data_IF_539877388961
#
_entry.id   IF_539877388961
#
_cell.length_a   1.000
_cell.length_b   1.000
_cell.length_c   1.000
_cell.angle_alpha   90.00
_cell.angle_beta   90.00
_cell.angle_gamma   90.00
#
_symmetry.space_group_name_H-M   'P 1'
#
loop_
_entity.id
_entity.type
_entity.pdbx_description
1 polymer ?
#
# COMPACT_ATOMS: atom_id res chain seq x y z
N UNK A 1 -8.24 21.27 -54.02
CA UNK A 1 -9.44 21.27 -53.43
C UNK A 1 -9.67 19.80 -52.72
N UNK A 2 -9.79 19.86 -51.99
CA UNK A 2 -9.85 18.66 -51.23
C UNK A 2 -11.13 18.65 -49.69
N UNK A 3 -12.39 17.93 -50.13
CA UNK A 3 -14.27 18.07 -49.68
C UNK A 3 -13.70 17.77 -48.23
N UNK A 4 -14.22 18.82 -47.82
CA UNK A 4 -14.73 18.76 -45.64
C UNK A 4 -15.91 17.86 -46.08
N UNK A 5 -15.12 16.68 -45.24
CA UNK A 5 -16.41 15.39 -45.12
C UNK A 5 -16.99 16.30 -43.32
N UNK A 6 -18.26 16.89 -43.63
CA UNK A 6 -18.72 16.96 -42.53
C UNK A 6 -19.55 15.59 -41.81
N UNK A 7 -19.00 15.04 -40.64
CA UNK A 7 -19.52 14.14 -39.97
C UNK A 7 -20.83 14.58 -39.35
N UNK A 8 -22.06 14.83 -40.19
CA UNK A 8 -23.63 15.25 -39.18
C UNK A 8 -23.65 13.18 -38.63
N UNK A 9 -23.47 13.41 -37.11
CA UNK A 9 -23.76 13.26 -36.07
C UNK A 9 -24.93 12.94 -35.96
N UNK A 10 -26.30 12.10 -36.51
CA UNK A 10 -27.02 12.29 -36.52
C UNK A 10 -27.51 11.90 -34.87
N UNK A 11 -28.23 12.55 -34.04
CA UNK A 11 -28.74 12.75 -32.57
C UNK A 11 -29.94 11.69 -32.91
N UNK A 12 -29.84 10.33 -32.22
CA UNK A 12 -31.43 9.56 -32.24
C UNK A 12 -32.03 9.51 -30.85
N UNK A 13 -33.40 10.03 -31.18
CA UNK A 13 -34.27 10.74 -30.10
C UNK A 13 -34.17 9.58 -29.24
N UNK A 14 -33.25 9.85 -27.73
CA UNK A 14 -33.43 9.19 -26.17
C UNK A 14 -34.76 8.40 -26.09
N UNK A 15 -34.81 7.30 -25.74
CA UNK A 15 -36.16 7.06 -25.37
C UNK A 15 -37.09 7.42 -24.17
N UNK A 16 -37.98 7.26 -23.47
CA UNK A 16 -38.40 7.49 -22.74
C UNK A 16 -38.30 6.18 -21.70
N UNK A 17 -37.43 7.13 -21.02
CA UNK A 17 -36.38 5.82 -19.72
C UNK A 17 -36.08 6.48 -18.59
N UNK A 18 -35.94 8.22 -19.06
CA UNK A 18 -35.28 8.74 -18.30
C UNK A 18 -35.75 9.81 -16.94
N UNK A 19 -37.10 9.29 -16.53
CA UNK A 19 -37.51 10.34 -15.88
C UNK A 19 -37.55 9.15 -14.41
N UNK A 20 -37.30 8.25 -14.13
CA UNK A 20 -37.63 7.68 -13.18
C UNK A 20 -36.34 7.03 -12.38
N UNK A 21 -34.70 7.24 -13.31
CA UNK A 21 -33.65 6.78 -12.79
C UNK A 21 -33.06 8.74 -12.25
N UNK A 22 -33.43 9.32 -13.05
CA UNK A 22 -33.16 10.99 -12.14
C UNK A 22 -34.01 11.14 -10.44
N UNK A 23 -34.64 10.76 -10.64
CA UNK A 23 -35.27 10.83 -9.06
C UNK A 23 -34.68 9.85 -8.24
N UNK A 24 -34.40 8.76 -8.39
CA UNK A 24 -33.59 7.78 -7.82
C UNK A 24 -31.99 8.31 -7.18
N UNK A 25 -31.39 9.10 -7.95
CA UNK A 25 -30.00 9.86 -8.11
C UNK A 25 -30.43 11.17 -6.97
N UNK A 26 -31.30 11.40 -7.08
CA UNK A 26 -31.54 12.87 -6.24
C UNK A 26 -32.39 12.47 -4.97
N UNK A 27 -32.82 11.08 -4.56
CA UNK A 27 -33.36 10.34 -3.36
C UNK A 27 -31.78 9.81 -2.74
N UNK A 28 -31.32 9.21 -3.82
CA UNK A 28 -29.87 8.70 -3.30
C UNK A 28 -28.67 10.52 -2.43
N UNK A 29 -28.63 11.02 -3.44
CA UNK A 29 -28.19 12.16 -3.11
C UNK A 29 -28.77 12.74 -1.70
N UNK A 30 -30.04 13.39 -1.19
CA UNK A 30 -30.30 14.04 -0.31
C UNK A 30 -30.42 12.82 0.56
N UNK A 31 -30.33 11.59 1.18
CA UNK A 31 -30.36 10.08 1.73
C UNK A 31 -28.58 10.75 2.19
N UNK A 32 -27.49 10.67 1.30
CA UNK A 32 -26.59 10.88 1.75
C UNK A 32 -26.03 12.30 2.20
N UNK A 33 -26.87 13.16 1.82
CA UNK A 33 -26.65 14.58 2.66
C UNK A 33 -26.89 14.84 3.86
N UNK A 34 -28.18 14.18 4.08
CA UNK A 34 -28.92 13.87 5.41
C UNK A 34 -27.88 12.79 6.51
N UNK A 35 -27.64 11.98 6.07
CA UNK A 35 -26.72 11.03 6.65
C UNK A 35 -25.44 11.64 6.87
N UNK A 36 -24.66 12.34 6.03
CA UNK A 36 -23.74 13.08 6.05
C UNK A 36 -24.13 14.38 7.39
N UNK A 37 -25.00 15.01 7.14
CA UNK A 37 -25.23 16.22 8.18
C UNK A 37 -25.03 15.40 9.82
N UNK A 38 -26.44 14.46 9.55
CA UNK A 38 -26.29 13.60 10.67
C UNK A 38 -25.13 13.00 11.55
N UNK A 39 -23.71 12.69 10.32
CA UNK A 39 -22.73 11.76 11.09
C UNK A 39 -22.21 13.17 11.45
N UNK A 40 -22.24 14.82 11.43
CA UNK A 40 -21.46 15.70 11.38
C UNK A 40 -22.09 16.18 12.71
N UNK A 41 -23.37 16.38 13.01
CA UNK A 41 -24.06 16.55 14.36
C UNK A 41 -23.67 15.17 14.86
N UNK A 42 -23.81 14.30 15.17
CA UNK A 42 -23.38 13.16 15.87
C UNK A 42 -21.87 13.47 16.62
N UNK A 43 -21.05 14.07 15.52
CA UNK A 43 -19.78 14.09 16.10
C UNK A 43 -19.26 15.68 16.70
N UNK A 44 -20.23 16.75 16.15
CA UNK A 44 -20.67 17.73 17.25
C UNK A 44 -20.93 17.63 18.61
N UNK A 45 -21.76 16.90 18.96
CA UNK A 45 -22.78 16.79 19.68
C UNK A 45 -22.14 15.17 20.99
N UNK A 46 -21.44 14.67 19.69
CA UNK A 46 -21.15 13.26 20.46
C UNK A 46 -19.49 13.49 21.03
N UNK A 47 -18.74 14.55 20.38
CA UNK A 47 -17.57 14.36 20.61
C UNK A 47 -17.63 16.08 21.78
N UNK A 48 -18.46 16.20 21.90
CA UNK A 48 -18.73 17.35 22.90
C UNK A 48 -19.07 16.74 24.12
N UNK A 49 -19.69 15.60 24.29
CA UNK A 49 -19.69 15.15 25.48
C UNK A 49 -18.28 14.46 26.24
N UNK A 50 -17.84 13.59 25.75
CA UNK A 50 -16.82 13.19 25.67
C UNK A 50 -15.67 13.81 26.33
N UNK A 51 -15.58 15.38 25.66
CA UNK A 51 -14.64 16.15 26.06
C UNK A 51 -14.86 16.73 27.46
N UNK A 52 -16.18 17.09 27.76
CA UNK A 52 -16.63 17.41 28.89
C UNK A 52 -16.95 16.24 30.03
N UNK A 53 -16.76 15.06 29.86
CA UNK A 53 -16.84 14.51 30.93
C UNK A 53 -15.47 14.21 31.47
N UNK A 54 -14.88 14.28 30.35
CA UNK A 54 -12.40 14.10 30.60
C UNK A 54 -11.87 15.31 30.73
N UNK A 55 -12.57 16.14 30.41
CA UNK A 55 -12.24 17.81 31.03
C UNK A 55 -12.11 17.50 32.71
N UNK A 56 -12.86 17.33 33.17
CA UNK A 56 -12.88 16.84 34.58
C UNK A 56 -11.84 16.15 35.37
N UNK A 57 -11.66 15.52 34.44
CA UNK A 57 -9.93 14.42 34.40
C UNK A 57 -8.61 14.91 34.49
N UNK A 58 -8.67 16.20 33.36
CA UNK A 58 -7.51 16.72 33.27
C UNK A 58 -7.01 17.64 34.28
N UNK A 59 -8.18 18.18 35.17
CA UNK A 59 -7.33 19.24 36.50
C UNK A 59 -7.35 18.07 38.19
N UNK A 60 -7.61 16.59 37.82
CA UNK A 60 -7.91 15.85 38.90
C UNK A 60 -6.05 15.38 38.43
N UNK A 61 -5.32 15.71 37.62
CA UNK A 61 -3.72 15.60 37.27
C UNK A 61 -3.01 16.40 38.52
N UNK A 62 -3.61 17.96 38.91
CA UNK A 62 -2.97 19.16 39.60
C UNK A 62 -3.34 18.17 40.94
N UNK A 63 -4.47 17.85 41.50
CA UNK A 63 -4.71 17.14 42.51
C UNK A 63 -3.87 16.14 42.99
N UNK A 64 -4.26 15.15 41.72
CA UNK A 64 -3.40 13.79 42.28
C UNK A 64 -1.69 14.15 42.66
N UNK A 65 -0.88 15.03 41.76
CA UNK A 65 0.38 15.92 42.01
C UNK A 65 0.13 15.86 43.51
N UNK A 66 -0.47 16.44 44.37
CA UNK A 66 -0.52 16.41 45.46
C UNK A 66 0.17 15.14 46.84
N UNK A 67 -0.81 13.73 45.90
CA UNK A 67 -1.17 12.87 46.83
C UNK A 67 0.29 11.52 46.07
N UNK A 68 1.29 12.03 45.70
CA UNK A 68 2.66 11.64 45.58
C UNK A 68 2.52 10.11 44.43
N UNK A 69 1.08 10.24 43.26
CA UNK A 69 1.33 9.48 42.37
C UNK A 69 2.69 9.64 41.64
N UNK A 70 3.47 8.60 40.94
CA UNK A 70 4.44 8.63 40.43
C UNK A 70 3.89 9.15 38.85
N UNK A 71 4.39 9.97 37.93
CA UNK A 71 4.48 10.39 36.43
C UNK A 71 3.91 8.55 35.97
N UNK A 72 3.33 8.98 34.89
CA UNK A 72 2.63 7.90 34.00
C UNK A 72 1.58 6.34 34.75
N UNK A 73 0.93 6.95 35.68
CA UNK A 73 -0.05 5.67 36.01
C UNK A 73 -1.20 5.45 35.63
N UNK A 74 -1.95 6.47 34.50
CA UNK A 74 -2.83 6.27 34.08
C UNK A 74 -3.26 5.79 32.44
N UNK A 75 -4.30 5.70 32.59
CA UNK A 75 -4.60 4.81 31.17
C UNK A 75 -4.47 5.52 29.96
N UNK A 76 -4.65 7.22 29.89
CA UNK A 76 -4.28 8.25 28.80
C UNK A 76 -3.01 7.98 28.81
N UNK A 77 -1.91 8.43 29.66
CA UNK A 77 -0.77 8.57 29.67
C UNK A 77 -0.04 7.39 28.62
N UNK A 78 -0.40 6.24 29.31
CA UNK A 78 -0.26 4.69 28.84
C UNK A 78 -0.54 4.89 27.47
N UNK A 79 -1.62 4.80 26.65
CA UNK A 79 -1.93 5.04 25.36
C UNK A 79 -1.15 6.77 24.55
N UNK A 80 -0.61 7.31 25.43
CA UNK A 80 0.36 8.47 24.61
C UNK A 80 1.52 7.98 24.82
N UNK A 81 2.49 6.93 25.58
CA UNK A 81 3.51 6.00 25.76
C UNK A 81 3.21 4.99 24.64
N UNK A 82 2.02 4.77 24.37
CA UNK A 82 1.91 3.33 23.54
C UNK A 82 2.23 3.95 22.14
N UNK A 83 1.83 5.34 21.58
CA UNK A 83 1.68 5.87 20.38
C UNK A 83 3.46 6.51 19.91
N UNK A 84 3.63 7.33 21.44
CA UNK A 84 5.27 7.28 21.66
C UNK A 84 6.46 6.13 20.66
N UNK A 85 6.16 5.05 21.31
CA UNK A 85 7.28 4.40 21.21
C UNK A 85 6.84 4.17 20.32
N UNK A 86 5.90 3.81 19.50
CA UNK A 86 6.23 3.33 17.36
C UNK A 86 7.03 4.13 17.34
N UNK A 87 6.98 5.74 17.46
CA UNK A 87 7.49 6.41 16.48
C UNK A 87 9.34 6.21 17.03
N UNK A 88 9.46 6.34 17.96
CA UNK A 88 10.87 6.08 18.77
C UNK A 88 11.43 4.51 18.01
N UNK A 89 10.67 3.69 18.01
CA UNK A 89 11.00 2.77 17.67
C UNK A 89 11.83 2.24 15.87
N UNK A 90 10.61 3.49 15.26
CA UNK A 90 10.91 4.05 14.13
C UNK A 90 12.47 4.81 13.81
N UNK A 91 12.58 5.60 14.56
CA UNK A 91 13.72 6.26 15.05
C UNK A 91 14.79 5.52 15.38
N UNK A 92 14.24 5.05 16.05
CA UNK A 92 15.67 4.00 16.91
C UNK A 92 16.41 2.67 15.78
N UNK A 93 15.23 2.15 15.03
CA UNK A 93 15.63 1.65 13.44
C UNK A 93 16.29 1.91 12.57
N UNK A 94 16.28 3.73 12.47
CA UNK A 94 16.79 3.93 11.20
C UNK A 94 18.29 4.38 12.13
N UNK A 95 18.68 4.68 13.33
CA UNK A 95 19.65 5.16 13.92
C UNK A 95 21.02 3.75 13.75
N UNK A 96 20.29 2.47 14.30
CA UNK A 96 20.94 1.31 13.63
C UNK A 96 21.20 1.14 12.37
N UNK A 97 20.27 1.81 11.37
CA UNK A 97 20.73 1.39 10.20
C UNK A 97 22.09 2.25 9.71
N UNK A 98 22.08 3.43 10.30
CA UNK A 98 22.68 4.43 9.77
C UNK A 98 24.55 3.86 10.58
N UNK A 99 24.23 3.12 11.70
CA UNK A 99 25.50 2.86 12.11
C UNK A 99 26.17 1.75 11.09
N UNK A 100 25.40 0.79 10.65
CA UNK A 100 25.91 -0.36 9.83
C UNK A 100 26.23 0.08 8.93
N UNK A 101 25.98 0.89 8.02
CA UNK A 101 25.83 1.78 7.06
C UNK A 101 27.35 2.52 6.69
N UNK A 102 27.38 2.81 7.78
CA UNK A 102 28.82 3.94 8.96
C UNK A 102 30.33 2.60 9.28
N UNK A 103 29.97 1.80 9.85
CA UNK A 103 30.81 0.37 9.94
C UNK A 103 31.14 -0.15 8.95
N UNK A 104 30.27 -0.68 8.78
CA UNK A 104 30.52 -1.82 7.48
C UNK A 104 30.39 -1.08 6.30
N UNK A 105 29.80 -0.01 5.82
CA UNK A 105 30.44 0.66 4.34
C UNK A 105 29.04 0.15 3.40
N UNK A 106 27.73 -0.78 4.34
CA UNK A 106 26.77 -1.39 3.32
C UNK A 106 25.98 -0.40 2.31
N UNK A 107 25.67 -0.78 1.58
CA UNK A 107 24.89 0.41 0.53
C UNK A 107 23.42 -0.43 0.89
N UNK A 108 22.45 0.83 0.98
CA UNK A 108 20.67 0.41 1.58
C UNK A 108 20.12 1.44 0.54
N UNK A 109 19.29 0.03 0.13
CA UNK A 109 18.14 0.82 -1.14
C UNK A 109 16.69 1.20 -0.25
N UNK A 110 16.35 2.23 0.01
CA UNK A 110 14.97 2.91 0.66
C UNK A 110 13.86 3.28 -0.82
N UNK A 111 12.64 3.11 -0.73
CA UNK A 111 12.01 3.40 -1.35
C UNK A 111 11.10 4.97 -0.81
N UNK A 112 11.57 5.80 -1.01
CA UNK A 112 11.03 7.60 -0.63
C UNK A 112 10.09 7.70 -0.16
N UNK A 113 9.02 6.53 -0.59
CA UNK A 113 7.11 6.90 -0.84
C UNK A 113 6.70 6.24 0.65
N UNK A 114 7.63 5.19 0.82
CA UNK A 114 7.44 4.14 2.07
C UNK A 114 6.80 3.09 1.85
N UNK A 115 5.76 3.32 0.86
CA UNK A 115 4.84 2.10 0.28
C UNK A 115 4.55 2.01 -1.38
N UNK A 116 4.11 0.65 -2.26
CA UNK A 116 3.74 0.32 -2.85
C UNK A 116 2.83 1.37 -3.91
N UNK A 117 2.93 1.68 -4.63
CA UNK A 117 2.42 2.77 -5.53
C UNK A 117 0.93 2.19 -5.91
N UNK A 118 -0.16 2.95 -5.62
CA UNK A 118 -1.24 2.31 -5.73
C UNK A 118 -1.88 2.48 -7.56
N UNK A 119 -1.48 3.65 -7.96
CA UNK A 119 -2.07 4.20 -9.30
C UNK A 119 -0.60 3.73 -9.99
N UNK A 120 0.69 3.39 -9.85
CA UNK A 120 1.37 3.44 -10.71
C UNK A 120 2.14 5.02 -10.61
N UNK A 121 2.03 6.10 -10.33
CA UNK A 121 2.07 6.91 -10.25
C UNK A 121 3.41 7.53 -9.07
N UNK A 122 4.16 8.48 -9.25
CA UNK A 122 4.88 8.67 -8.27
C UNK A 122 4.35 9.59 -7.10
N UNK A 123 3.98 8.99 -6.06
CA UNK A 123 3.67 9.55 -4.39
C UNK A 123 4.64 10.84 -3.98
N UNK A 124 4.29 11.25 -2.80
CA UNK A 124 5.04 11.92 -1.97
C UNK A 124 5.75 11.17 -1.26
N UNK A 125 7.37 11.71 -0.62
CA UNK A 125 8.32 11.23 -0.70
C UNK A 125 8.01 11.72 0.88
N UNK A 126 8.58 10.79 1.83
CA UNK A 126 8.73 10.75 3.32
C UNK A 126 9.92 11.56 3.54
N UNK A 127 10.29 12.05 4.87
CA UNK A 127 11.15 12.75 5.59
C UNK A 127 12.27 11.82 5.76
N UNK A 128 11.97 10.48 6.25
CA UNK A 128 12.78 9.34 6.69
C UNK A 128 14.27 9.05 6.61
N UNK A 129 13.87 8.89 4.42
CA UNK A 129 15.50 8.53 4.19
C UNK A 129 16.07 10.03 4.44
N UNK A 130 16.07 10.78 4.46
CA UNK A 130 16.99 12.10 4.86
C UNK A 130 17.02 12.66 6.09
N UNK A 131 16.54 11.96 7.01
CA UNK A 131 17.44 11.41 8.45
C UNK A 131 18.21 10.77 8.38
N UNK A 132 18.45 9.24 7.42
CA UNK A 132 19.51 8.64 7.48
C UNK A 132 20.67 9.44 6.49
N UNK A 133 20.34 10.08 5.96
CA UNK A 133 21.44 10.46 4.31
C UNK A 133 22.00 11.39 5.79
N UNK A 134 21.13 12.59 6.48
CA UNK A 134 22.11 13.33 7.11
C UNK A 134 23.04 13.08 8.30
N UNK A 135 22.93 11.74 9.10
CA UNK A 135 23.28 11.66 9.58
C UNK A 135 24.61 10.52 9.24
N UNK A 136 24.44 9.68 8.25
CA UNK A 136 25.59 9.07 6.99
C UNK A 136 26.72 9.80 6.32
N UNK A 137 25.77 10.86 6.49
CA UNK A 137 26.80 12.21 5.20
C UNK A 137 27.22 11.72 3.55
N UNK A 138 26.67 10.72 3.31
CA UNK A 138 26.78 9.89 2.12
C UNK A 138 25.71 10.24 1.10
N UNK A 139 26.44 10.68 -0.59
CA UNK A 139 25.43 11.19 -1.32
C UNK A 139 24.48 9.49 -1.70
N UNK A 140 22.93 9.96 -2.24
CA UNK A 140 21.78 9.57 -2.67
C UNK A 140 22.33 9.03 -4.14
N UNK A 141 22.01 7.67 -4.52
CA UNK A 141 22.09 7.13 -5.59
C UNK A 141 20.76 7.10 -5.85
N UNK A 142 19.93 7.99 -7.30
CA UNK A 142 18.14 7.88 -7.11
C UNK A 142 18.22 6.33 -8.64
N UNK A 143 17.04 5.75 -8.40
CA UNK A 143 16.73 4.39 -8.94
C UNK A 143 15.32 4.53 -9.42
N UNK A 144 15.53 4.54 -10.97
CA UNK A 144 14.00 4.44 -11.30
C UNK A 144 13.44 3.57 -11.39
N UNK A 145 12.59 2.32 -11.25
CA UNK A 145 11.72 1.74 -11.65
C UNK A 145 10.68 1.43 -12.50
N UNK A 146 10.39 1.27 -13.49
CA UNK A 146 9.56 1.81 -14.42
C UNK A 146 8.87 0.13 -15.08
N UNK A 147 7.52 0.10 -15.53
CA UNK A 147 7.14 -2.04 -15.66
C UNK A 147 6.84 -2.16 -13.66
N UNK A 148 7.35 -2.22 -13.19
CA UNK A 148 7.17 -2.74 -11.79
C UNK A 148 4.99 -3.26 -11.27
N UNK A 149 4.95 -1.80 -11.59
CA UNK A 149 3.35 -1.65 -11.10
C UNK A 149 2.67 -2.71 -12.14
N UNK A 150 2.50 -2.94 -13.41
CA UNK A 150 1.88 -4.18 -14.61
C UNK A 150 2.37 -5.23 -14.05
N UNK A 151 3.63 -5.68 -13.40
CA UNK A 151 4.15 -6.81 -13.44
C UNK A 151 3.29 -7.32 -11.96
N UNK A 152 2.78 -6.77 -10.85
CA UNK A 152 2.46 -6.88 -9.60
C UNK A 152 1.80 -5.29 -8.96
N UNK A 153 0.34 -5.59 -9.35
CA UNK A 153 -0.07 -4.15 -8.85
C UNK A 153 -0.66 -5.15 -7.50
N UNK A 154 -0.23 -3.71 -6.24
CA UNK A 154 -0.67 -4.26 -4.82
C UNK A 154 -2.38 -4.51 -4.56
N UNK A 155 -2.32 -5.62 -4.55
CA UNK A 155 -3.79 -6.38 -3.87
C UNK A 155 -4.28 -7.87 -4.75
N UNK A 156 -3.45 -7.62 -6.08
CA UNK A 156 -3.08 -8.74 -7.35
C UNK A 156 -2.35 -10.09 -5.99
N UNK A 157 -2.96 -11.33 -6.39
CA UNK A 157 -1.77 -12.43 -5.77
C UNK A 157 -1.41 -13.23 -6.46
N UNK A 158 -1.71 -12.51 -8.00
CA UNK A 158 -0.19 -12.94 -8.72
C UNK A 158 0.24 -12.63 -9.76
N UNK A 159 1.35 -12.75 -10.15
CA UNK A 159 1.98 -11.46 -11.23
C UNK A 159 2.18 -12.09 -12.76
N UNK A 160 1.77 -11.02 -13.58
CA UNK A 160 2.13 -11.14 -14.71
C UNK A 160 3.17 -11.20 -15.25
N UNK A 161 4.24 -12.06 -16.18
CA UNK A 161 5.37 -11.72 -16.91
C UNK A 161 5.18 -10.45 -17.27
N UNK A 162 6.16 -9.70 -17.53
CA UNK A 162 6.68 -8.29 -18.58
C UNK A 162 7.81 -7.56 -18.03
N UNK A 163 8.10 -7.26 -18.85
CA UNK A 163 9.71 -6.26 -18.51
C UNK A 163 9.34 -5.47 -17.85
N UNK A 164 10.63 -5.26 -17.33
CA UNK A 164 10.68 -4.16 -16.17
C UNK A 164 12.04 -3.14 -16.90
N UNK A 165 11.92 -2.45 -16.86
CA UNK A 165 12.77 -0.98 -17.08
C UNK A 165 13.56 -0.43 -15.45
N UNK A 166 14.50 -0.27 -15.55
CA UNK A 166 15.38 0.20 -14.44
C UNK A 166 16.38 1.21 -14.93
N UNK A 167 16.70 2.32 -14.57
CA UNK A 167 16.67 3.72 -14.91
C UNK A 167 18.10 4.14 -13.61
N UNK A 168 19.51 4.19 -13.50
CA UNK A 168 20.22 4.77 -12.67
C UNK A 168 20.54 5.61 -13.16
N UNK A 169 20.11 7.03 -12.12
CA UNK A 169 20.55 8.64 -12.65
C UNK A 169 22.02 8.97 -11.77
N UNK A 170 22.74 9.60 -12.18
CA UNK A 170 23.66 10.25 -11.10
C UNK A 170 23.47 10.53 -9.95
N UNK A 171 24.28 10.83 -9.12
CA UNK A 171 24.30 10.92 -8.03
C UNK A 171 23.73 12.15 -7.26
N UNK A 172 23.13 11.95 -6.03
CA UNK A 172 22.34 13.76 -5.73
C UNK A 172 23.13 13.78 -4.86
N UNK A 173 24.02 14.85 -4.83
CA UNK A 173 24.07 15.12 -3.31
C UNK A 173 23.75 16.50 -2.64
N UNK A 174 23.20 16.04 -1.30
CA UNK A 174 22.57 16.54 -0.42
C UNK A 174 23.28 18.23 0.04
N UNK A 175 22.38 19.23 -0.40
CA UNK A 175 22.89 20.42 0.23
C UNK A 175 22.76 20.89 1.61
N UNK A 176 23.69 21.22 2.88
CA UNK A 176 23.88 21.22 4.21
C UNK A 176 23.15 21.90 4.75
N UNK A 177 23.01 23.56 3.60
CA UNK A 177 22.72 24.69 4.38
C UNK A 177 20.95 24.50 3.88
N UNK A 178 20.46 23.88 2.88
CA UNK A 178 19.08 23.50 2.58
C UNK A 178 18.46 22.95 4.00
N UNK A 179 17.51 23.62 4.24
CA UNK A 179 16.30 22.29 5.08
C UNK A 179 16.30 21.34 4.07
N UNK A 180 16.08 19.78 5.45
CA UNK A 180 15.47 18.83 4.79
C UNK A 180 14.44 18.70 3.78
N UNK A 181 13.40 19.00 4.30
CA UNK A 181 12.25 19.28 3.48
C UNK A 181 13.03 19.77 1.86
N UNK A 182 13.35 20.61 1.82
CA UNK A 182 14.05 20.79 0.25
C UNK A 182 14.44 20.52 -0.01
N UNK A 183 15.44 19.36 0.53
CA UNK A 183 16.52 18.50 0.08
C UNK A 183 15.36 16.89 -0.67
N UNK A 184 14.56 16.92 0.10
CA UNK A 184 13.39 16.22 -0.17
C UNK A 184 12.89 16.31 -1.24
N UNK A 185 12.04 18.07 -1.71
CA UNK A 185 11.76 18.08 -2.92
C UNK A 185 12.71 18.12 -4.03
N UNK A 186 13.84 19.04 -4.07
CA UNK A 186 14.77 18.68 -4.49
C UNK A 186 15.44 17.46 -5.38
N UNK A 187 15.39 16.46 -4.60
CA UNK A 187 15.41 14.81 -5.31
C UNK A 187 14.09 14.26 -5.96
N UNK A 188 13.12 14.67 -5.25
CA UNK A 188 12.02 14.77 -5.93
C UNK A 188 11.70 15.20 -7.68
N UNK A 189 12.02 16.25 -7.66
CA UNK A 189 12.43 16.76 -8.68
C UNK A 189 12.94 16.59 -10.18
N UNK A 190 13.96 15.76 -9.25
CA UNK A 190 15.18 15.22 -10.35
C UNK A 190 14.56 13.68 -10.23
N UNK A 191 13.60 13.14 -9.69
CA UNK A 191 12.69 11.74 -10.24
C UNK A 191 11.71 12.58 -11.33
N UNK A 192 10.91 13.10 -10.46
CA UNK A 192 9.85 13.83 -12.00
C UNK A 192 10.79 14.57 -13.39
N UNK A 193 12.07 14.72 -13.47
CA UNK A 193 12.22 14.94 -14.77
C UNK A 193 12.72 13.62 -15.27
N UNK A 194 12.80 12.58 -14.43
CA UNK A 194 13.83 11.37 -15.23
C UNK A 194 12.40 10.71 -15.83
N UNK A 195 11.54 10.87 -15.13
CA UNK A 195 10.31 10.14 -15.40
C UNK A 195 9.26 10.75 -16.49
N UNK A 196 9.99 12.07 -17.17
CA UNK A 196 9.22 12.71 -18.15
C UNK A 196 10.24 12.49 -19.54
N UNK A 197 11.48 11.57 -19.40
CA UNK A 197 12.02 11.23 -20.16
C UNK A 197 11.31 9.69 -21.09
N UNK A 198 11.53 9.86 -22.88
CA UNK A 198 10.78 8.81 -22.73
C UNK A 198 11.59 7.61 -22.74
N UNK A 199 11.08 6.51 -22.33
CA UNK A 199 10.95 4.90 -21.94
C UNK A 199 11.23 4.07 -23.35
N UNK A 200 12.00 3.25 -23.63
CA UNK A 200 12.05 2.31 -24.29
C UNK A 200 10.63 1.77 -24.80
N UNK A 201 10.39 2.14 -26.40
CA UNK A 201 8.96 1.22 -26.76
C UNK A 201 8.78 -0.41 -26.51
N UNK A 202 9.26 -1.29 -26.47
CA UNK A 202 9.59 -2.10 -25.73
C UNK A 202 9.14 -2.62 -24.21
N UNK A 203 8.79 -1.46 -23.58
CA UNK A 203 8.36 -1.85 -22.66
C UNK A 203 6.51 -2.07 -22.52
N UNK A 204 5.83 -1.23 -23.51
CA UNK A 204 4.81 -1.20 -23.85
C UNK A 204 4.05 -2.96 -24.26
N UNK A 205 5.17 -3.54 -24.97
CA UNK A 205 4.41 -4.78 -25.49
C UNK A 205 3.45 -5.51 -24.12
N UNK A 206 2.41 -6.06 -25.01
CA UNK A 206 1.15 -6.74 -24.92
C UNK A 206 2.02 -7.83 -24.31
N UNK A 207 1.34 -8.29 -22.34
CA UNK A 207 2.42 -9.64 -22.10
C UNK A 207 1.50 -10.49 -23.07
N UNK A 208 3.05 -11.46 -22.80
CA UNK A 208 3.06 -13.02 -23.59
C UNK A 208 1.53 -13.99 -22.42
N UNK A 209 0.51 -14.26 -23.17
CA UNK A 209 -0.33 -14.50 -22.10
C UNK A 209 -0.17 -15.86 -22.48
N UNK A 210 0.98 -16.82 -23.36
CA UNK A 210 1.32 -17.86 -23.70
C UNK A 210 1.36 -18.55 -22.09
N UNK A 211 2.23 -18.28 -21.53
CA UNK A 211 2.59 -18.67 -20.23
C UNK A 211 1.46 -18.85 -19.20
N UNK A 212 0.50 -18.02 -18.93
CA UNK A 212 -0.49 -17.63 -18.50
C UNK A 212 -1.61 -18.45 -18.90
N UNK A 213 -2.24 -18.58 -20.53
CA UNK A 213 -2.51 -20.00 -20.98
C UNK A 213 -2.19 -21.09 -20.55
N UNK A 214 -0.82 -21.51 -20.79
CA UNK A 214 -0.32 -22.72 -20.16
C UNK A 214 -0.63 -23.06 -18.76
N UNK A 215 -0.36 -22.37 -17.96
CA UNK A 215 -0.22 -22.19 -16.40
C UNK A 215 -2.12 -22.88 -16.12
N UNK A 216 -2.89 -21.72 -16.18
CA UNK A 216 -3.86 -21.84 -15.90
C UNK A 216 -4.94 -23.39 -16.80
N UNK A 217 -3.99 -23.80 -18.19
CA UNK A 217 -4.05 -25.29 -18.75
C UNK A 217 -4.01 -26.51 -17.53
N UNK A 218 -2.87 -25.91 -16.94
CA UNK A 218 -2.31 -27.07 -16.38
C UNK A 218 -3.04 -26.98 -14.58
N UNK A 219 -3.63 -26.17 -14.39
CA UNK A 219 -4.46 -26.15 -13.03
C UNK A 219 -6.08 -26.45 -13.21
N UNK A 220 -6.44 -26.25 -14.48
CA UNK A 220 -7.64 -26.59 -15.08
C UNK A 220 -7.26 -28.52 -15.35
N UNK A 221 -6.30 -28.63 -15.43
CA UNK A 221 -5.81 -29.98 -15.60
C UNK A 221 -6.26 -31.28 -14.98
N UNK A 222 -5.25 -30.39 -13.76
CA UNK A 222 -4.70 -31.17 -12.53
C UNK A 222 -6.04 -31.51 -11.38
N UNK A 223 -7.05 -30.08 -11.65
CA UNK A 223 -8.97 -30.39 -11.26
C UNK A 223 -9.47 -31.34 -11.79
N UNK A 224 -8.79 -32.05 -13.12
CA UNK A 224 -9.70 -33.05 -14.03
C UNK A 224 -9.32 -34.26 -13.91
N UNK A 225 -7.84 -34.62 -13.67
CA UNK A 225 -7.20 -35.48 -13.38
C UNK A 225 -7.13 -36.10 -12.30
N UNK A 226 -6.89 -35.32 -11.20
CA UNK A 226 -6.68 -35.53 -9.89
C UNK A 226 -7.99 -36.21 -9.48
N UNK A 227 -9.20 -36.24 -9.37
CA UNK A 227 -10.52 -36.66 -8.85
C UNK A 227 -10.70 -37.91 -9.60
N UNK A 228 -10.45 -38.04 -11.11
CA UNK A 228 -10.56 -39.11 -11.87
C UNK A 228 -9.79 -40.36 -11.00
N UNK A 229 -8.43 -39.89 -10.46
CA UNK A 229 -7.59 -40.99 -10.03
C UNK A 229 -7.74 -41.73 -8.80
N UNK A 230 -8.71 -40.44 -8.16
CA UNK A 230 -8.96 -40.91 -6.81
C UNK A 230 -10.11 -41.35 -6.59
N UNK A 231 -11.01 -41.19 -7.43
CA UNK A 231 -12.59 -42.26 -7.55
C UNK A 231 -11.97 -43.62 -8.21
N UNK A 232 -11.33 -43.74 -8.93
CA UNK A 232 -10.81 -45.07 -9.68
C UNK A 232 -10.06 -46.06 -8.38
N UNK A 233 -9.73 -45.06 -7.57
CA UNK A 233 -8.84 -45.64 -6.27
C UNK A 233 -9.41 -46.32 -5.21
N UNK A 234 -10.82 -45.45 -4.75
CA UNK A 234 -11.63 -45.66 -4.05
C UNK A 234 -12.38 -46.64 -3.84
N UNK A 235 -12.72 -47.55 -5.35
CA UNK A 235 -13.68 -48.60 -5.76
C UNK A 235 -12.70 -49.71 -5.73
N UNK A 236 -11.75 -49.70 -5.83
CA UNK A 236 -10.87 -51.16 -5.83
C UNK A 236 -10.79 -51.69 -4.15
N UNK A 237 -10.79 -51.18 -3.39
CA UNK A 237 -10.15 -51.03 -1.61
C UNK A 237 -11.56 -51.64 -0.50
N UNK A 238 -12.47 -52.09 -0.86
CA UNK A 238 -13.59 -52.70 0.42
C UNK A 238 -12.56 -52.41 1.70
N UNK A 239 -12.99 -51.66 2.67
CA UNK A 239 -12.08 -51.07 4.07
C UNK A 239 -12.21 -52.48 5.09
N UNK A 240 -10.82 -53.20 4.27
CA UNK A 240 -10.84 -54.59 5.35
C UNK A 240 -10.54 -53.55 7.11
N UNK A 241 -11.17 -53.53 7.70
CA UNK A 241 -10.91 -53.16 9.65
C UNK A 241 -9.86 -53.98 9.68
N UNK A 242 -8.69 -53.25 9.53
CA UNK A 242 -7.66 -53.70 10.86
C UNK A 242 -7.10 -52.74 12.00
N UNK A 243 -7.54 -52.94 13.33
CA UNK A 243 -7.05 -52.60 13.75
C UNK A 243 -5.46 -52.70 14.25
N UNK A 244 -4.78 -51.32 13.97
CA UNK A 244 -3.44 -51.59 14.43
C UNK A 244 -2.57 -50.40 14.70
N UNK A 245 -2.47 -49.66 16.05
CA UNK A 245 -2.21 -48.35 16.09
C UNK A 245 -0.37 -48.28 14.94
N UNK A 246 0.00 -46.96 14.88
CA UNK A 246 1.13 -46.13 15.20
C UNK A 246 1.18 -45.01 14.28
N UNK A 247 1.25 -44.03 14.59
CA UNK A 247 1.45 -42.86 14.33
C UNK A 247 2.37 -42.48 13.43
N UNK A 248 1.97 -41.17 12.32
CA UNK A 248 2.57 -40.22 11.73
C UNK A 248 2.73 -38.92 11.80
N UNK A 249 3.04 -38.17 12.59
CA UNK A 249 2.60 -36.51 12.67
C UNK A 249 4.10 -36.18 11.36
N UNK A 250 3.38 -36.24 10.31
CA UNK A 250 4.27 -35.46 9.60
C UNK A 250 3.89 -33.39 9.31
N UNK A 251 4.77 -32.62 9.77
CA UNK A 251 4.67 -31.47 9.62
C UNK A 251 5.00 -30.76 8.85
N UNK A 252 4.84 -30.55 7.07
CA UNK A 252 5.67 -29.67 6.54
C UNK A 252 5.58 -28.56 6.43
N UNK A 253 7.01 -27.95 7.13
CA UNK A 253 7.24 -26.47 6.78
C UNK A 253 8.52 -26.23 5.90
N UNK A 254 7.58 -25.79 4.98
CA UNK A 254 7.81 -24.96 3.92
C UNK A 254 9.11 -23.84 4.39
N UNK A 255 10.54 -23.52 4.29
CA UNK A 255 11.42 -22.48 3.83
C UNK A 255 10.99 -22.01 2.11
#
# INVERSE_FOLDING_TARGET
MCGRRTCAIECDPKPPRARNRAAAHDLLGVVMAIARLCTVVLLMFGGFGINFFFIPLRWTHLVLRKYGDPNNSLPMDKVQQAMATVIERAKKSLQTLAQVVFDFGRSVAIAPEGTRSKTGLLGDFKKGPFYLQSDVNKPISPVIIQGCYELCRPGRWYSVPRKGFVRFLPQFHVDPTMSRNMNRLALRRVFLKALAEPVPDDLSDVPDNRFMKLHYGTLVSLWFIVPGMLHGHLLRHPLRRSSASRGLFLFMRSL
#
